data_IF_477396340643
#
_entry.id   IF_477396340643
#
_cell.length_a   1.000
_cell.length_b   1.000
_cell.length_c   1.000
_cell.angle_alpha   90.00
_cell.angle_beta   90.00
_cell.angle_gamma   90.00
#
_symmetry.space_group_name_H-M   'P 1'
#
loop_
_entity.id
_entity.type
_entity.pdbx_description
1 polymer ?
#
# COMPACT_ATOMS: atom_id res chain seq x y z
N UNK A 1 -11.20 17.59 5.99
CA UNK A 1 -10.81 17.21 7.59
C UNK A 1 -10.61 15.68 7.93
N UNK A 2 -11.84 15.14 7.26
CA UNK A 2 -12.12 13.69 7.76
C UNK A 2 -10.76 12.77 7.54
N UNK A 3 -10.13 12.88 5.69
CA UNK A 3 -9.25 11.99 5.47
C UNK A 3 -8.22 12.22 5.92
N UNK A 4 -7.72 13.72 6.21
CA UNK A 4 -6.47 13.86 7.11
C UNK A 4 -6.38 13.28 8.49
N UNK A 5 -7.80 13.29 9.07
CA UNK A 5 -7.72 12.75 10.34
C UNK A 5 -7.34 11.17 10.36
N UNK A 6 -8.96 10.51 9.28
CA UNK A 6 -7.75 9.14 8.46
C UNK A 6 -6.59 8.51 8.14
N UNK A 7 -5.72 9.81 7.59
CA UNK A 7 -3.90 9.40 8.11
C UNK A 7 -3.56 9.39 8.78
N UNK A 8 -4.14 10.51 9.76
CA UNK A 8 -2.99 10.58 11.02
C UNK A 8 -3.53 9.48 12.25
N UNK A 9 -4.41 8.71 11.99
CA UNK A 9 -5.05 7.70 12.99
C UNK A 9 -4.19 6.16 12.10
N UNK A 10 -4.07 6.25 11.40
CA UNK A 10 -2.76 5.21 11.27
C UNK A 10 -1.62 5.55 11.74
N UNK A 11 -1.48 3.50 12.24
CA UNK A 11 -0.11 3.64 13.31
C UNK A 11 1.15 3.77 12.37
N UNK A 12 2.32 4.21 13.24
CA UNK A 12 3.27 4.28 12.58
C UNK A 12 3.43 5.62 11.60
N UNK A 13 4.05 5.44 10.07
CA UNK A 13 4.38 5.94 9.36
C UNK A 13 4.35 7.79 9.04
N UNK A 14 5.83 7.74 10.14
CA UNK A 14 6.04 9.28 10.26
C UNK A 14 6.11 9.85 9.23
N UNK A 15 7.01 9.62 8.42
CA UNK A 15 7.88 10.31 7.23
C UNK A 15 6.90 10.26 5.89
N UNK A 16 5.81 9.17 6.04
CA UNK A 16 4.98 9.32 4.88
C UNK A 16 3.95 9.79 5.15
N UNK A 17 3.36 10.12 6.44
CA UNK A 17 2.63 11.20 6.65
C UNK A 17 2.92 12.59 5.91
N UNK A 18 4.35 12.96 6.77
CA UNK A 18 4.79 14.15 6.57
C UNK A 18 5.36 14.62 4.78
N UNK A 19 5.39 13.27 4.04
CA UNK A 19 5.27 13.40 2.70
C UNK A 19 4.08 13.98 1.81
N UNK A 20 3.02 13.20 2.73
CA UNK A 20 1.52 13.13 1.94
C UNK A 20 0.99 14.58 2.55
N UNK A 21 1.35 15.06 3.75
CA UNK A 21 0.86 16.17 4.29
C UNK A 21 1.41 17.38 3.63
N UNK A 22 2.67 17.25 3.00
CA UNK A 22 3.42 18.37 1.92
C UNK A 22 3.20 18.14 1.02
N UNK A 23 2.65 17.40 0.06
CA UNK A 23 1.70 16.85 -1.28
C UNK A 23 0.86 17.32 -0.74
N UNK A 24 0.15 17.85 0.21
CA UNK A 24 -1.66 18.20 0.37
C UNK A 24 -1.10 20.10 0.21
N UNK A 25 -0.38 20.37 0.68
CA UNK A 25 0.01 22.03 0.91
C UNK A 25 0.23 22.36 -0.46
N UNK A 26 0.48 21.54 -1.16
CA UNK A 26 1.39 22.37 -2.49
C UNK A 26 0.25 21.97 -3.47
N UNK A 27 -0.56 21.11 -3.61
CA UNK A 27 -1.33 20.82 -4.08
C UNK A 27 -2.33 21.92 -3.88
N UNK A 28 -2.95 22.55 -2.45
CA UNK A 28 -3.32 23.69 -1.92
C UNK A 28 -3.23 25.00 -2.33
N UNK A 29 -1.54 25.02 -2.60
CA UNK A 29 -1.16 26.41 -2.77
C UNK A 29 -1.42 26.42 -4.58
N UNK A 30 -1.13 25.21 -5.10
CA UNK A 30 -1.32 25.56 -6.77
C UNK A 30 -2.59 25.78 -7.33
N UNK A 31 -3.66 25.61 -6.54
CA UNK A 31 -5.44 25.88 -6.82
C UNK A 31 -5.06 27.28 -6.29
N UNK A 32 -4.66 27.64 -5.44
CA UNK A 32 -4.87 29.03 -4.51
C UNK A 32 -4.69 29.93 -6.30
N UNK A 33 -3.21 29.70 -6.63
CA UNK A 33 -2.20 30.50 -7.91
C UNK A 33 -2.75 30.06 -8.85
N UNK A 34 -3.88 28.92 -9.75
CA UNK A 34 -4.78 29.12 -10.53
C UNK A 34 -5.39 29.88 -10.20
N UNK A 35 -6.40 30.05 -9.32
CA UNK A 35 -7.67 31.00 -9.11
C UNK A 35 -7.15 32.07 -8.75
N UNK A 36 -5.95 32.61 -9.19
CA UNK A 36 -5.04 34.06 -9.35
C UNK A 36 -4.86 34.27 -10.94
N UNK A 37 -5.13 33.36 -11.56
CA UNK A 37 -4.09 33.11 -13.16
C UNK A 37 -2.69 33.37 -12.74
N UNK A 38 -2.32 33.16 -12.06
CA UNK A 38 -1.02 32.90 -12.13
C UNK A 38 -0.49 31.48 -12.77
N UNK A 39 0.56 31.75 -13.54
CA UNK A 39 1.49 30.74 -14.16
C UNK A 39 1.53 29.59 -12.90
N UNK A 40 1.11 28.15 -13.45
CA UNK A 40 1.32 26.59 -12.48
C UNK A 40 2.91 26.34 -13.43
N UNK A 41 3.38 25.96 -12.34
CA UNK A 41 4.41 25.03 -12.86
C UNK A 41 4.65 23.58 -13.29
N UNK A 42 4.80 22.92 -14.07
CA UNK A 42 4.52 21.47 -14.40
C UNK A 42 4.96 20.77 -13.21
N UNK A 43 4.35 19.68 -12.98
CA UNK A 43 4.27 18.88 -12.10
C UNK A 43 4.13 17.70 -12.04
N UNK A 44 4.55 16.14 -12.26
CA UNK A 44 4.23 15.14 -12.45
C UNK A 44 3.82 14.93 -10.68
N UNK A 45 2.56 14.22 -10.61
CA UNK A 45 2.01 13.80 -9.27
C UNK A 45 1.90 11.74 -9.76
N UNK A 46 2.33 11.48 -10.05
CA UNK A 46 3.15 10.06 -9.91
C UNK A 46 3.66 9.57 -9.35
N UNK A 47 4.39 8.56 -8.46
CA UNK A 47 4.68 8.22 -7.47
C UNK A 47 5.51 6.72 -7.16
N UNK A 48 6.25 7.00 -7.01
CA UNK A 48 6.83 5.50 -6.08
C UNK A 48 6.63 5.04 -5.07
N UNK A 49 6.06 4.04 -4.61
CA UNK A 49 5.51 3.82 -3.14
C UNK A 49 7.02 2.51 -2.82
N UNK A 50 7.88 2.52 -1.92
CA UNK A 50 8.86 1.65 -2.15
C UNK A 50 8.58 1.41 -0.25
N UNK A 51 8.99 -0.03 -0.15
CA UNK A 51 9.30 -0.26 1.32
C UNK A 51 8.75 -2.03 1.04
N UNK A 52 9.14 -2.76 2.41
CA UNK A 52 8.72 -4.06 2.63
C UNK A 52 7.27 -4.60 2.52
N UNK A 53 6.94 -5.60 2.46
CA UNK A 53 5.44 -6.21 2.16
C UNK A 53 4.92 -5.34 3.29
N UNK A 54 3.61 -5.04 3.54
CA UNK A 54 2.85 -5.19 5.28
C UNK A 54 2.86 -4.06 5.25
N UNK A 55 3.87 -2.76 4.52
CA UNK A 55 3.82 -1.62 5.75
C UNK A 55 2.88 -0.47 5.35
N UNK A 56 1.48 -0.62 4.40
CA UNK A 56 0.72 0.09 4.33
C UNK A 56 0.37 1.11 2.97
N UNK A 57 1.31 0.25 2.05
CA UNK A 57 1.21 0.84 0.58
C UNK A 57 0.04 0.83 0.40
N UNK A 58 -0.40 0.22 -0.11
CA UNK A 58 -1.76 -0.01 -0.36
C UNK A 58 -2.71 0.90 -0.18
N UNK A 59 -2.73 0.67 1.30
CA UNK A 59 -3.76 1.78 2.47
C UNK A 59 -3.83 3.06 2.07
N UNK A 60 -2.31 3.84 2.56
CA UNK A 60 -1.81 5.05 2.07
C UNK A 60 -2.23 5.35 0.50
N UNK A 61 -2.32 4.47 -1.28
CA UNK A 61 -2.64 4.91 -1.84
C UNK A 61 -4.19 5.08 -2.18
N UNK A 62 -4.58 4.08 -1.18
CA UNK A 62 -6.34 4.08 -1.41
C UNK A 62 -6.69 5.47 -0.77
N UNK A 63 -6.44 5.81 0.37
CA UNK A 63 -6.29 7.26 1.14
C UNK A 63 -6.28 8.32 0.57
N UNK A 64 -4.91 8.20 -0.99
CA UNK A 64 -4.15 9.63 -1.61
C UNK A 64 -5.73 9.59 -2.56
N UNK A 65 -5.94 8.31 -3.33
CA UNK A 65 -7.03 8.53 -4.30
C UNK A 65 -8.42 9.42 -3.72
N UNK A 66 -8.62 9.47 -2.26
CA UNK A 66 -9.85 10.21 -1.84
C UNK A 66 -9.16 11.52 -2.14
N UNK A 67 -8.47 11.83 -1.21
CA UNK A 67 -7.80 12.89 -1.09
C UNK A 67 -7.64 14.23 -2.48
N UNK A 68 -7.44 12.93 -3.52
CA UNK A 68 -6.85 13.93 -4.73
C UNK A 68 -8.47 14.41 -5.05
N UNK A 69 -9.42 13.00 -4.86
CA UNK A 69 -10.94 13.50 -5.76
C UNK A 69 -11.16 15.20 -4.28
N UNK A 70 -11.07 14.78 -3.19
CA UNK A 70 -11.20 16.05 -1.98
C UNK A 70 -11.08 17.25 -3.03
N UNK A 71 -9.35 17.38 -3.32
CA UNK A 71 -8.69 18.65 -3.70
C UNK A 71 -8.98 19.34 -5.18
N UNK A 72 -10.26 17.91 -5.93
CA UNK A 72 -10.02 18.62 -7.24
C UNK A 72 -8.96 18.55 -8.13
N UNK A 73 -8.10 17.48 -7.99
CA UNK A 73 -6.98 17.21 -8.97
C UNK A 73 -7.64 16.02 -10.08
N UNK A 74 -8.37 15.17 -8.93
CA UNK A 74 -9.10 13.87 -9.84
C UNK A 74 -10.20 14.52 -9.88
N UNK A 75 -10.92 14.17 -10.72
CA UNK A 75 -12.51 13.76 -10.67
C UNK A 75 -13.42 12.88 -10.12
N UNK A 76 -12.25 11.54 -9.92
CA UNK A 76 -13.15 10.26 -9.54
C UNK A 76 -11.80 9.86 -8.06
N UNK A 77 -12.48 9.39 -6.96
CA UNK A 77 -11.53 8.77 -5.72
C UNK A 77 -11.73 7.13 -5.44
N UNK A 78 -11.61 6.82 -7.11
CA UNK A 78 -11.22 5.37 -7.48
C UNK A 78 -9.82 5.04 -7.04
N UNK A 79 -9.46 3.94 -6.65
CA UNK A 79 -8.01 3.30 -6.56
C UNK A 79 -7.40 1.58 -7.63
N UNK A 80 -7.71 1.58 -8.73
CA UNK A 80 -7.76 0.63 -9.38
C UNK A 80 -5.91 0.09 -9.36
N UNK A 81 -6.61 -1.06 -8.58
CA UNK A 81 -5.18 -2.01 -7.45
C UNK A 81 -4.70 -3.33 -8.67
N UNK A 82 -3.72 -3.25 -9.44
CA UNK A 82 -3.11 -4.34 -10.58
C UNK A 82 -2.02 -4.80 -10.07
N UNK A 83 -1.61 -5.70 -10.36
CA UNK A 83 -0.01 -6.39 -10.69
C UNK A 83 0.28 -7.10 -11.87
N UNK A 84 1.44 -7.26 -12.48
CA UNK A 84 2.03 -7.93 -13.75
C UNK A 84 1.07 -8.78 -14.68
N UNK A 85 0.06 -9.62 -13.59
CA UNK A 85 -1.24 -10.73 -14.52
C UNK A 85 -1.69 -10.15 -14.68
N UNK A 86 -2.68 -8.53 -14.18
CA UNK A 86 -3.92 -8.20 -14.64
C UNK A 86 -3.15 -7.09 -15.70
N UNK A 87 -1.50 -6.91 -16.10
CA UNK A 87 -1.36 -6.15 -17.37
C UNK A 87 -0.43 -6.79 -18.74
N UNK A 88 -0.14 -8.64 -17.79
CA UNK A 88 0.93 -8.72 -19.20
C UNK A 88 -0.09 -10.14 -19.77
N UNK A 89 -0.12 -10.20 -21.02
CA UNK A 89 -0.60 -11.27 -21.79
C UNK A 89 0.84 -12.33 -22.45
N UNK A 90 0.46 -13.62 -22.53
CA UNK A 90 1.10 -14.58 -23.48
C UNK A 90 1.24 -14.48 -24.74
N UNK A 91 0.73 -13.51 -25.70
CA UNK A 91 0.93 -13.36 -26.70
C UNK A 91 0.88 -12.36 -27.08
N UNK A 92 2.04 -11.56 -28.26
CA UNK A 92 2.10 -10.58 -29.45
C UNK A 92 0.63 -9.67 -29.06
N UNK A 93 0.88 -8.43 -29.08
CA UNK A 93 -0.15 -7.77 -29.01
C UNK A 93 -1.03 -7.44 -28.19
N UNK A 94 -1.20 -8.66 -27.98
CA UNK A 94 -2.06 -8.63 -26.24
C UNK A 94 -1.82 -7.89 -25.20
N UNK A 95 -0.55 -7.82 -24.65
CA UNK A 95 -0.45 -7.08 -23.64
C UNK A 95 -0.72 -5.54 -23.87
N UNK A 96 -0.67 -5.07 -24.47
CA UNK A 96 -0.90 -4.08 -25.25
C UNK A 96 -2.62 -3.48 -24.84
N UNK A 97 -3.40 -4.37 -25.39
CA UNK A 97 -4.86 -3.93 -25.52
C UNK A 97 -5.11 -3.96 -23.95
N UNK A 98 -4.44 -5.53 -23.81
CA UNK A 98 -4.80 -5.45 -21.47
C UNK A 98 -4.05 -4.13 -21.11
N UNK A 99 -3.02 -4.03 -20.86
CA UNK A 99 -2.35 -2.58 -20.60
C UNK A 99 -3.39 -1.40 -20.81
N UNK A 100 -4.09 -0.94 -22.43
CA UNK A 100 -5.05 -0.28 -22.35
C UNK A 100 -6.00 -0.07 -21.65
N UNK A 101 -7.15 -1.53 -21.80
CA UNK A 101 -8.39 -1.90 -20.46
C UNK A 101 -7.87 -1.25 -19.04
N UNK A 102 -7.01 -2.11 -18.55
CA UNK A 102 -6.69 -1.57 -17.13
C UNK A 102 -6.63 0.09 -16.94
N UNK A 103 -5.66 0.70 -18.02
CA UNK A 103 -5.50 1.89 -17.45
C UNK A 103 -6.97 2.82 -17.97
N UNK A 104 -7.56 1.78 -18.72
CA UNK A 104 -9.02 2.76 -19.46
C UNK A 104 -9.51 2.69 -17.80
N UNK A 105 -9.74 1.68 -16.95
CA UNK A 105 -10.83 1.33 -16.36
C UNK A 105 -10.33 2.46 -15.12
N UNK A 106 -9.15 3.38 -14.75
CA UNK A 106 -8.16 3.86 -13.69
C UNK A 106 -8.66 5.46 -14.02
N UNK A 107 -9.12 5.63 -15.53
CA UNK A 107 -9.14 7.42 -15.91
C UNK A 107 -9.96 7.75 -14.55
N UNK A 108 -9.77 8.60 -14.35
CA UNK A 108 -10.17 10.15 -13.51
C UNK A 108 -10.04 9.40 -12.02
N UNK A 109 -8.99 8.03 -11.79
CA UNK A 109 -8.26 8.18 -10.56
C UNK A 109 -7.17 7.35 -10.23
N UNK A 110 -6.72 6.69 -9.61
CA UNK A 110 -5.45 6.28 -9.70
C UNK A 110 -5.42 4.83 -9.82
N UNK A 111 -4.62 4.59 -10.70
CA UNK A 111 -4.15 3.23 -11.38
C UNK A 111 -2.90 2.80 -9.46
N UNK A 112 -2.81 1.71 -9.74
CA UNK A 112 -2.03 1.55 -8.28
C UNK A 112 -1.18 0.20 -9.03
N UNK A 113 0.11 0.05 -9.19
CA UNK A 113 0.66 -1.18 -9.51
C UNK A 113 1.94 -1.77 -8.77
N UNK A 114 1.32 -2.87 -7.99
CA UNK A 114 2.38 -3.68 -7.15
C UNK A 114 3.15 -4.30 -7.82
N UNK A 115 4.19 -4.55 -7.03
CA UNK A 115 5.48 -4.68 -7.59
C UNK A 115 5.79 -5.03 -8.89
N UNK A 116 6.07 -3.50 -9.47
CA UNK A 116 5.94 -3.18 -10.91
C UNK A 116 7.40 -3.74 -11.51
N UNK A 117 8.32 -3.68 -10.25
CA UNK A 117 9.52 -4.28 -11.30
C UNK A 117 9.44 -5.16 -11.90
N UNK A 118 8.26 -6.47 -11.89
CA UNK A 118 8.24 -7.71 -12.07
C UNK A 118 7.86 -7.13 -13.71
N UNK A 119 7.49 -6.34 -13.99
CA UNK A 119 7.14 -6.03 -15.65
C UNK A 119 8.66 -5.73 -16.39
N UNK A 120 9.59 -5.84 -15.83
CA UNK A 120 10.77 -5.40 -16.78
C UNK A 120 12.40 -6.54 -15.94
N UNK A 121 11.46 -7.69 -15.39
CA UNK A 121 12.32 -8.41 -14.73
C UNK A 121 12.84 -9.25 -15.86
N UNK A 122 12.06 -9.83 -17.03
CA UNK A 122 12.49 -10.72 -18.15
C UNK A 122 13.64 -10.33 -18.43
N UNK A 123 15.24 -11.02 -18.16
CA UNK A 123 16.03 -10.97 -19.21
C UNK A 123 15.75 -11.55 -20.73
N UNK A 124 15.12 -12.50 -20.92
CA UNK A 124 15.21 -12.74 -22.18
C UNK A 124 14.01 -12.68 -22.89
N UNK A 125 14.16 -11.20 -24.69
CA UNK A 125 13.36 -11.13 -25.40
C UNK A 125 12.41 -11.37 -25.67
N UNK A 126 11.65 -12.43 -24.96
CA UNK A 126 9.79 -13.36 -25.22
C UNK A 126 9.23 -12.40 -24.23
N UNK A 127 9.64 -11.33 -22.73
CA UNK A 127 8.88 -10.71 -22.06
C UNK A 127 8.10 -9.29 -22.65
N UNK A 128 6.68 -9.79 -22.68
CA UNK A 128 6.34 -9.01 -22.98
C UNK A 128 5.87 -7.52 -21.48
N UNK A 129 6.54 -7.71 -20.46
CA UNK A 129 6.77 -6.68 -20.08
C UNK A 129 7.11 -5.19 -20.45
N UNK A 130 7.82 -5.58 -21.02
CA UNK A 130 8.35 -4.17 -21.60
C UNK A 130 7.16 -3.65 -22.60
N UNK A 131 6.30 -4.10 -23.14
CA UNK A 131 5.34 -3.63 -24.00
C UNK A 131 3.89 -2.98 -22.90
N UNK A 132 3.78 -3.59 -22.42
CA UNK A 132 3.00 -2.87 -20.99
C UNK A 132 3.79 -1.82 -20.33
N UNK A 133 4.77 -1.50 -20.23
CA UNK A 133 5.60 -0.51 -19.86
C UNK A 133 5.46 0.82 -20.76
N UNK A 134 5.45 0.23 -21.90
CA UNK A 134 5.55 1.48 -22.93
C UNK A 134 3.96 1.87 -23.34
N UNK A 135 2.70 0.57 -23.19
CA UNK A 135 2.09 1.36 -23.35
C UNK A 135 1.33 2.16 -22.23
N UNK A 136 1.56 1.74 -21.06
CA UNK A 136 1.13 2.48 -19.92
C UNK A 136 2.06 4.40 -19.88
N UNK A 137 3.45 4.19 -20.65
CA UNK A 137 3.93 5.53 -20.42
C UNK A 137 2.86 6.51 -21.57
N UNK A 138 2.60 5.88 -22.53
CA UNK A 138 2.09 6.58 -23.63
C UNK A 138 0.83 7.14 -23.11
N UNK A 139 0.18 6.29 -22.69
CA UNK A 139 -1.50 6.19 -22.12
C UNK A 139 -1.21 7.91 -20.48
N UNK A 140 -0.04 7.49 -19.61
CA UNK A 140 0.07 8.25 -18.91
C UNK A 140 0.28 10.00 -19.07
N UNK A 141 0.98 9.93 -20.73
CA UNK A 141 1.23 11.12 -20.88
C UNK A 141 0.07 11.45 -21.93
N UNK A 142 -0.87 10.68 -22.70
CA UNK A 142 -2.29 11.13 -22.88
C UNK A 142 -3.44 11.52 -22.14
N UNK A 143 -3.19 10.82 -20.95
CA UNK A 143 -4.14 11.51 -19.92
C UNK A 143 -3.39 12.23 -18.73
N UNK A 144 -2.67 13.06 -18.49
CA UNK A 144 -2.07 13.58 -18.18
C UNK A 144 -2.65 14.23 -16.56
N UNK A 145 -3.79 14.79 -16.75
CA UNK A 145 -5.12 15.43 -16.61
C UNK A 145 -6.07 14.85 -15.51
N UNK A 146 -6.08 13.52 -16.23
CA UNK A 146 -6.96 12.51 -15.48
C UNK A 146 -6.66 11.25 -14.81
N UNK A 147 -5.26 10.84 -14.59
CA UNK A 147 -4.75 9.67 -14.13
C UNK A 147 -3.68 10.03 -13.49
N UNK A 148 -3.49 9.48 -12.08
CA UNK A 148 -2.39 9.11 -11.48
C UNK A 148 -2.06 7.51 -11.47
N UNK A 149 -0.79 7.60 -11.53
CA UNK A 149 0.03 6.00 -11.45
C UNK A 149 0.73 5.90 -10.10
N UNK A 150 0.56 5.04 -9.45
CA UNK A 150 1.40 4.46 -8.24
C UNK A 150 1.88 3.43 -8.23
N UNK A 151 3.21 3.46 -8.35
CA UNK A 151 4.14 2.04 -8.93
C UNK A 151 4.96 2.17 -7.40
N UNK A 152 4.66 0.32 -7.08
CA UNK A 152 5.17 -0.16 -5.46
C UNK A 152 6.13 -1.02 -5.70
N UNK A 153 6.70 -1.84 -4.34
CA UNK A 153 7.43 -2.69 -4.66
C UNK A 153 8.53 -2.39 -3.61
N UNK A 154 9.70 -3.62 -2.97
CA UNK A 154 10.68 -3.56 -3.06
C UNK A 154 11.60 -2.02 -3.07
N UNK A 155 12.11 -1.66 -2.49
CA UNK A 155 13.04 -0.35 -2.61
C UNK A 155 14.26 -0.21 -3.57
N UNK A 156 15.26 -1.40 -3.54
CA UNK A 156 16.19 -1.40 -4.08
C UNK A 156 15.33 -1.80 -5.40
N UNK A 157 14.91 -2.78 -5.86
CA UNK A 157 14.20 -3.13 -6.91
C UNK A 157 12.98 -1.98 -7.44
N UNK A 158 12.40 -1.50 -7.04
CA UNK A 158 11.96 0.00 -7.73
C UNK A 158 12.71 0.69 -8.16
N UNK A 159 14.14 0.76 -7.70
CA UNK A 159 14.86 2.29 -7.62
C UNK A 159 15.59 1.31 -9.47
N UNK A 160 15.77 0.16 -9.50
CA UNK A 160 16.49 -0.53 -10.60
C UNK A 160 14.93 -0.38 -11.78
N UNK A 161 13.81 -0.72 -11.70
CA UNK A 161 12.41 -0.53 -12.53
C UNK A 161 12.28 0.62 -12.69
N UNK A 162 12.71 1.97 -12.39
CA UNK A 162 12.31 3.24 -12.84
C UNK A 162 13.63 3.88 -13.30
N UNK A 163 14.89 3.36 -13.33
CA UNK A 163 16.03 3.38 -14.08
C UNK A 163 16.69 2.86 -15.35
N UNK A 164 15.54 1.79 -15.49
CA UNK A 164 15.64 1.12 -16.56
C UNK A 164 15.01 1.39 -17.90
N UNK A 165 14.19 2.44 -17.66
CA UNK A 165 13.59 2.58 -18.60
C UNK A 165 13.90 5.02 -18.38
N UNK A 166 14.12 5.58 -19.45
CA UNK A 166 14.48 7.14 -19.30
C UNK A 166 12.62 7.75 -19.66
N UNK A 167 11.77 7.21 -19.97
CA UNK A 167 10.50 7.39 -20.07
C UNK A 167 9.91 7.31 -18.33
N UNK A 168 10.41 6.40 -17.79
CA UNK A 168 9.66 5.81 -16.29
C UNK A 168 10.50 7.21 -15.71
N UNK A 169 11.49 6.89 -15.73
CA UNK A 169 12.66 8.09 -14.97
C UNK A 169 12.00 9.93 -14.71
N UNK A 170 11.64 9.80 -16.32
CA UNK A 170 10.91 11.27 -16.19
C UNK A 170 9.57 11.53 -15.36
N UNK A 171 9.03 10.51 -15.14
CA UNK A 171 7.19 10.53 -14.89
C UNK A 171 7.48 10.53 -13.65
N UNK A 172 8.15 8.91 -13.01
CA UNK A 172 8.50 8.51 -11.32
C UNK A 172 9.25 9.32 -11.19
N UNK A 173 9.13 10.96 -10.10
CA UNK A 173 10.37 11.57 -9.62
C UNK A 173 9.89 11.66 -8.01
N UNK A 174 8.77 11.41 -7.60
CA UNK A 174 8.00 11.27 -6.35
C UNK A 174 8.33 10.11 -5.39
N UNK A 175 9.67 10.14 -4.58
CA UNK A 175 9.57 8.82 -3.72
C UNK A 175 8.78 9.03 -2.98
N UNK A 176 8.03 7.84 -1.98
CA UNK A 176 7.83 7.83 -1.02
C UNK A 176 8.39 6.65 -0.12
N UNK A 177 9.14 6.47 1.07
CA UNK A 177 9.25 5.15 1.16
C UNK A 177 8.93 4.89 2.68
N UNK A 178 8.23 3.84 2.87
CA UNK A 178 7.34 2.69 3.65
C UNK A 178 9.01 2.21 4.40
N UNK A 179 9.16 2.35 5.38
CA UNK A 179 9.60 1.79 6.55
C UNK A 179 9.12 0.75 7.08
N UNK A 180 9.64 -0.49 7.50
CA UNK A 180 9.17 -1.29 8.25
C UNK A 180 8.92 -0.67 9.61
N UNK A 181 7.81 -1.26 10.30
CA UNK A 181 7.25 -1.10 11.92
C UNK A 181 8.20 -1.54 13.17
N UNK A 182 7.98 -0.72 13.85
CA UNK A 182 8.66 -0.88 14.90
C UNK A 182 7.66 -2.16 16.00
N UNK A 183 8.55 -2.76 16.83
CA UNK A 183 7.93 -4.00 17.42
C UNK A 183 6.97 -2.90 18.06
N UNK A 184 6.70 -2.13 18.67
CA UNK A 184 5.36 -1.27 19.54
C UNK A 184 4.58 -0.70 18.19
N UNK A 185 4.77 -0.19 17.04
CA UNK A 185 3.99 -0.11 16.12
C UNK A 185 3.49 -1.41 15.50
N UNK A 186 4.10 -2.60 15.81
CA UNK A 186 3.52 -3.94 15.37
C UNK A 186 2.55 -4.40 16.18
N UNK A 187 2.91 -3.84 17.57
CA UNK A 187 1.62 -4.18 18.55
C UNK A 187 0.74 -3.40 18.80
N UNK A 188 0.42 -2.01 18.80
CA UNK A 188 -0.66 -1.37 17.96
C UNK A 188 -1.50 -1.78 16.94
N UNK A 189 -0.73 -2.59 15.57
CA UNK A 189 -1.45 -2.96 14.75
C UNK A 189 -2.66 -4.31 15.08
N UNK A 190 -1.93 -5.07 16.01
CA UNK A 190 -2.14 -6.42 16.44
C UNK A 190 -3.48 -6.29 17.51
N UNK A 191 -3.13 -5.01 18.29
CA UNK A 191 -4.43 -4.72 18.92
C UNK A 191 -5.36 -4.04 18.24
N UNK A 192 -5.21 -3.37 17.00
CA UNK A 192 -6.20 -2.60 16.34
C UNK A 192 -7.40 -3.69 15.45
N UNK A 193 -6.48 -4.44 14.70
CA UNK A 193 -7.07 -5.82 14.54
C UNK A 193 -7.44 -6.95 15.19
N UNK A 194 -6.94 -6.72 15.98
CA UNK A 194 -7.96 -8.25 17.36
C UNK A 194 -9.10 -7.18 17.78
N UNK A 195 -9.64 -5.84 18.16
CA UNK A 195 -10.58 -5.15 18.28
C UNK A 195 -11.33 -4.87 16.74
N UNK A 196 -10.87 -4.95 15.55
CA UNK A 196 -12.13 -4.76 14.45
C UNK A 196 -12.66 -6.24 14.33
N UNK A 197 -12.05 -7.08 14.62
CA UNK A 197 -12.68 -8.74 14.78
C UNK A 197 -13.18 -9.51 16.22
N UNK A 198 -13.78 -7.81 16.85
CA UNK A 198 -13.84 -8.14 18.54
C UNK A 198 -13.65 -9.25 19.45
N UNK A 199 -11.81 -9.52 19.34
CA UNK A 199 -11.09 -9.95 20.04
C UNK A 199 -10.25 -9.57 20.73
N UNK A 200 -10.15 -9.81 22.40
CA UNK A 200 -9.60 -9.08 23.23
C UNK A 200 -8.45 -9.61 24.08
N UNK A 201 -7.17 -9.67 23.89
CA UNK A 201 -6.15 -10.49 24.64
C UNK A 201 -6.42 -10.06 26.02
N UNK A 202 -5.75 -11.24 26.48
CA UNK A 202 -6.04 -10.73 28.25
C UNK A 202 -4.66 -10.31 28.70
N UNK A 203 -4.24 -9.90 29.60
CA UNK A 203 -3.06 -9.06 30.28
C UNK A 203 -1.91 -10.23 30.04
N UNK A 204 -1.69 -11.25 30.15
CA UNK A 204 -0.78 -12.23 30.31
C UNK A 204 -0.35 -12.23 28.53
N UNK A 205 -1.47 -12.49 28.11
CA UNK A 205 -1.61 -12.11 26.42
C UNK A 205 -0.84 -11.35 25.97
N UNK A 206 -1.68 -9.82 26.25
CA UNK A 206 -1.17 -8.58 25.38
C UNK A 206 0.79 -8.45 25.87
N UNK A 207 1.06 -9.06 26.88
CA UNK A 207 2.58 -9.16 26.92
C UNK A 207 3.18 -10.28 26.49
N UNK A 208 2.81 -11.12 26.27
CA UNK A 208 3.13 -12.26 25.66
C UNK A 208 3.73 -11.42 23.86
N UNK A 209 1.95 -11.43 23.43
CA UNK A 209 2.36 -10.73 22.04
C UNK A 209 3.51 -9.84 21.71
N UNK A 210 3.20 -8.51 22.72
CA UNK A 210 4.03 -7.23 22.81
C UNK A 210 5.36 -7.66 22.70
N UNK A 211 6.19 -8.80 23.29
CA UNK A 211 7.19 -9.04 23.84
C UNK A 211 7.94 -9.82 22.45
N UNK A 212 6.70 -10.72 21.86
CA UNK A 212 7.01 -11.66 20.60
C UNK A 212 6.93 -10.36 19.23
N UNK A 213 6.56 -9.82 19.07
CA UNK A 213 6.46 -8.85 18.37
C UNK A 213 7.81 -7.61 17.94
N UNK A 214 8.31 -7.39 19.27
CA UNK A 214 9.43 -6.87 19.60
C UNK A 214 10.66 -7.06 19.05
N UNK A 215 10.49 -9.00 19.53
CA UNK A 215 11.22 -10.01 19.22
C UNK A 215 11.63 -9.62 17.34
N UNK A 216 10.41 -9.81 16.94
CA UNK A 216 10.25 -10.19 15.52
C UNK A 216 10.68 -8.87 14.54
N UNK A 217 10.28 -7.70 15.14
CA UNK A 217 10.89 -6.06 14.57
C UNK A 217 12.38 -5.88 15.00
N UNK A 218 13.02 -7.12 15.43
CA UNK A 218 14.36 -6.99 15.96
C UNK A 218 15.60 -7.57 15.07
N UNK A 219 15.21 -8.86 14.90
CA UNK A 219 15.51 -10.33 14.37
C UNK A 219 14.86 -10.64 13.08
N UNK A 220 13.94 -10.06 12.21
CA UNK A 220 13.19 -10.36 11.11
C UNK A 220 14.76 -10.23 9.74
N UNK A 221 14.71 -10.83 8.70
CA UNK A 221 15.07 -11.07 7.72
C UNK A 221 14.73 -9.79 6.53
N UNK A 222 15.39 -9.75 5.46
CA UNK A 222 15.17 -8.72 4.80
C UNK A 222 13.85 -8.64 4.13
N UNK A 223 12.58 -9.74 4.35
CA UNK A 223 11.69 -9.47 3.43
C UNK A 223 11.00 -9.88 4.41
N UNK A 224 10.69 -9.20 5.87
CA UNK A 224 9.79 -9.10 6.69
C UNK A 224 8.43 -8.24 6.50
N UNK A 225 7.16 -9.50 6.21
CA UNK A 225 6.21 -8.75 5.87
C UNK A 225 5.00 -7.95 6.73
N UNK A 226 6.13 -7.66 7.67
CA UNK A 226 5.18 -6.39 8.74
C UNK A 226 3.60 -6.44 9.43
N UNK A 227 2.75 -5.68 9.12
CA UNK A 227 1.25 -6.11 9.35
C UNK A 227 0.81 -7.29 8.73
N UNK A 228 1.24 -8.08 7.34
CA UNK A 228 1.00 -9.10 7.27
C UNK A 228 1.29 -10.24 7.84
N UNK A 229 2.23 -10.33 8.39
CA UNK A 229 3.06 -10.97 8.98
C UNK A 229 1.73 -11.53 10.92
N UNK A 230 1.90 -10.18 11.25
CA UNK A 230 0.93 -9.60 12.25
C UNK A 230 -0.66 -10.03 12.32
N UNK A 231 -1.25 -9.71 10.94
CA UNK A 231 -2.45 -10.71 10.57
C UNK A 231 -2.26 -12.34 10.48
N UNK A 232 -1.28 -12.83 9.97
CA UNK A 232 -0.70 -14.53 10.02
C UNK A 232 -0.86 -14.62 11.16
N UNK A 233 -0.14 -14.32 12.10
CA UNK A 233 0.22 -14.29 14.02
C UNK A 233 -1.72 -14.36 13.94
N UNK A 234 -2.77 -13.36 14.23
CA UNK A 234 -3.39 -13.46 14.29
C UNK A 234 -4.07 -14.36 14.50
N UNK A 235 -4.34 -14.70 13.22
CA UNK A 235 -5.12 -15.79 12.19
C UNK A 235 -5.04 -17.62 13.03
N UNK A 236 -3.76 -17.35 13.32
CA UNK A 236 -3.36 -18.83 14.19
C UNK A 236 -3.63 -18.65 15.24
N UNK A 237 -3.85 -17.40 16.10
CA UNK A 237 -3.76 -17.71 17.58
C UNK A 237 -5.42 -17.25 17.82
N UNK A 238 -6.40 -17.56 16.76
CA UNK A 238 -7.56 -17.39 16.52
C UNK A 238 -8.19 -19.09 15.80
N UNK A 239 -7.29 -19.35 15.67
CA UNK A 239 -7.41 -20.95 15.48
C UNK A 239 -7.81 -21.72 16.76
N UNK A 240 -5.99 -21.36 16.93
CA UNK A 240 -5.88 -21.98 18.64
C UNK A 240 -6.55 -21.88 19.95
N UNK A 241 -7.30 -20.65 19.84
CA UNK A 241 -8.39 -20.15 20.79
C UNK A 241 -9.57 -20.93 20.12
N UNK A 242 -10.07 -21.06 18.86
CA UNK A 242 -11.44 -22.17 18.56
C UNK A 242 -11.38 -23.31 18.85
N UNK A 243 -10.07 -24.08 19.37
CA UNK A 243 -9.70 -25.17 19.40
C UNK A 243 -9.85 -25.64 21.41
N UNK A 244 -9.78 -24.71 21.75
CA UNK A 244 -9.82 -24.54 23.31
C UNK A 244 -11.19 -24.65 23.67
N UNK A 245 -11.73 -23.00 22.96
CA UNK A 245 -13.22 -23.07 22.99
C UNK A 245 -13.98 -24.10 22.87
N UNK A 246 -13.92 -24.93 21.81
CA UNK A 246 -14.73 -26.12 21.65
C UNK A 246 -15.39 -27.17 22.52
N UNK A 247 -14.21 -27.16 23.43
CA UNK A 247 -14.00 -28.47 24.65
C UNK A 247 -14.81 -28.14 25.61
N UNK A 248 -15.17 -26.95 25.45
CA UNK A 248 -16.42 -26.29 26.68
C UNK A 248 -17.68 -26.23 26.71
N UNK A 249 -18.56 -27.28 27.50
CA UNK A 249 -19.82 -27.40 27.80
C UNK A 249 -20.67 -25.66 27.67
N UNK A 250 -20.40 -24.86 28.15
CA UNK A 250 -20.95 -23.17 28.12
C UNK A 250 -19.83 -22.49 27.78
N UNK A 251 -19.81 -21.80 26.93
CA UNK A 251 -19.18 -20.54 26.41
C UNK A 251 -19.96 -19.41 26.63
N UNK A 252 -19.42 -18.80 27.47
CA UNK A 252 -19.60 -17.04 27.37
C UNK A 252 -19.25 -16.11 26.55
N UNK A 253 -19.83 -15.39 26.44
CA UNK A 253 -19.51 -14.24 25.29
C UNK A 253 -17.64 -13.56 25.75
N UNK A 254 -17.60 -13.36 27.24
CA UNK A 254 -16.29 -12.94 27.27
C UNK A 254 -15.09 -14.29 26.94
N UNK A 255 -15.39 -15.38 27.10
CA UNK A 255 -14.33 -16.37 26.64
C UNK A 255 -14.68 -16.39 25.05
N UNK A 256 -15.64 -16.09 24.39
CA UNK A 256 -15.90 -16.15 22.73
C UNK A 256 -14.35 -15.09 22.47
N UNK A 257 -14.43 -13.76 23.26
CA UNK A 257 -13.61 -12.40 22.45
C UNK A 257 -12.72 -12.96 23.49
N UNK A 258 -12.40 -13.60 24.30
CA UNK A 258 -10.29 -13.52 24.81
C UNK A 258 -9.77 -14.09 24.51
N UNK A 259 -8.41 -13.79 23.94
CA UNK A 259 -7.03 -14.57 23.07
C UNK A 259 -6.25 -14.42 24.53
N UNK A 260 -6.67 -15.74 25.09
CA UNK A 260 -5.66 -16.23 26.61
C UNK A 260 -3.54 -16.50 25.70
N UNK A 261 -2.54 -16.01 26.92
CA UNK A 261 -1.51 -16.35 26.63
C UNK A 261 -1.21 -17.73 25.48
N UNK A 262 -1.76 -18.49 26.26
CA UNK A 262 -1.72 -19.96 25.56
C UNK A 262 -2.06 -20.21 24.17
N UNK A 263 -3.41 -19.17 23.62
CA UNK A 263 -3.59 -19.24 22.72
C UNK A 263 -2.70 -18.22 21.19
N UNK A 264 -1.94 -17.41 21.85
CA UNK A 264 -0.85 -16.46 21.32
C UNK A 264 0.36 -17.40 21.17
N UNK A 265 0.66 -18.01 22.63
CA UNK A 265 1.97 -18.63 22.04
C UNK A 265 1.92 -19.66 20.81
N UNK A 266 3.70 -19.32 20.25
CA UNK A 266 4.14 -19.27 18.95
C UNK A 266 4.76 -20.91 19.18
#
# INVERSE_FOLDING_TARGET
DDLLNELNELTGLAEVKKDIKSLINLLKVKKLREKRGMKQPEMSLHMVFSGNPGTGKTTVARLLAKIYKCLGVLPGGQLVEVDRSNLVEGYVGQTAIKTKEVVESALGGVLFIDEAYTLTAGKDGKDFGQEAVDTLLKMMEDNRDNLIVIVAGYTDLMQEFVDSNPGLRSRFNKYINFSDYSGDELFEIFLSMCKKQDYVPNSQGKAYAKDLLNIWAKSHDENFANAREVRNYLERSIARQASRIVELEDVTDKQLKTLTKGDLTE
#
